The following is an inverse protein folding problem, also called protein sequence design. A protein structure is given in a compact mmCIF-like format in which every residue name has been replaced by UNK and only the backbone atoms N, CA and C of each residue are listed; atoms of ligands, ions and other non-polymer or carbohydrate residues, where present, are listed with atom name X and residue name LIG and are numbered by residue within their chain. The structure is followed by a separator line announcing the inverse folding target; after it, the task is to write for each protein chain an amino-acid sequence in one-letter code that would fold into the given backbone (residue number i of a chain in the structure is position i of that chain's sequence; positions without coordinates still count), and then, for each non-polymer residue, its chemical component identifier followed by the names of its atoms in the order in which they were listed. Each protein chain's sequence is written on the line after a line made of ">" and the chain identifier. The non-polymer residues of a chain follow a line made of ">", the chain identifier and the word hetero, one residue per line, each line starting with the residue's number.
data_IF_908889091843
#
_entry.id   IF_908889091843
#
_cell.length_a   1.000
_cell.length_b   1.000
_cell.length_c   1.000
_cell.angle_alpha   90.00
_cell.angle_beta   90.00
_cell.angle_gamma   90.00
#
_symmetry.space_group_name_H-M   'P 1'
#
loop_
_entity.id
_entity.type
_entity.pdbx_description
1 polymer ?
#
# COMPACT_ATOMS: atom_id res chain seq x y z
N UNK A 1 -13.60 2.68 -2.33
CA UNK A 1 -12.62 2.54 -1.07
C UNK A 1 -10.74 2.97 -1.97
N UNK A 2 -9.59 2.77 -1.45
CA UNK A 2 -8.64 3.27 -1.73
C UNK A 2 -7.68 2.29 -1.16
N UNK A 3 -6.68 1.76 -1.55
CA UNK A 3 -5.87 0.44 -1.49
C UNK A 3 -4.27 1.25 -0.83
N UNK A 4 -3.67 1.98 0.05
CA UNK A 4 -2.53 2.59 0.07
C UNK A 4 -1.41 2.18 -0.30
N UNK A 5 -0.29 1.89 -1.00
CA UNK A 5 0.83 1.65 -1.27
C UNK A 5 1.71 1.77 0.33
N UNK A 6 3.22 0.74 -0.09
CA UNK A 6 3.31 1.00 1.48
C UNK A 6 4.39 2.30 1.91
N UNK A 7 4.83 2.51 0.88
CA UNK A 7 5.29 4.37 1.31
C UNK A 7 4.40 5.33 1.36
N UNK A 8 3.11 5.13 1.23
CA UNK A 8 2.43 6.02 1.76
C UNK A 8 1.67 5.97 3.26
N UNK A 9 1.65 4.73 3.01
CA UNK A 9 1.18 4.41 4.79
C UNK A 9 2.07 4.70 5.68
N UNK A 10 3.54 4.63 5.45
CA UNK A 10 4.89 4.76 6.02
C UNK A 10 4.82 5.98 6.42
N UNK A 11 4.70 6.71 5.37
CA UNK A 11 4.84 8.70 5.24
C UNK A 11 3.43 9.29 6.16
N UNK A 12 2.30 8.07 6.11
CA UNK A 12 1.33 9.06 6.69
C UNK A 12 1.37 8.38 8.15
N UNK A 13 2.08 7.64 8.64
CA UNK A 13 2.43 7.27 9.90
C UNK A 13 3.52 8.01 10.79
N UNK A 14 4.62 8.03 9.83
CA UNK A 14 5.68 9.05 10.56
C UNK A 14 6.65 9.80 10.11
N UNK A 15 6.20 10.47 8.76
CA UNK A 15 6.61 11.36 8.05
C UNK A 15 5.54 12.11 7.19
N UNK A 16 4.42 12.62 7.77
CA UNK A 16 3.52 13.15 7.35
C UNK A 16 3.89 13.77 6.04
N UNK A 17 4.89 14.97 6.91
CA UNK A 17 5.05 15.93 5.36
C UNK A 17 5.88 15.67 4.22
N UNK A 18 5.94 14.15 3.94
CA UNK A 18 6.35 13.46 2.44
C UNK A 18 5.19 13.80 1.73
N UNK A 19 3.98 13.45 2.21
CA UNK A 19 2.64 13.34 1.81
C UNK A 19 3.02 14.92 0.84
N UNK A 20 2.60 14.47 -0.41
CA UNK A 20 1.60 15.01 -1.25
C UNK A 20 0.68 16.41 -1.21
N UNK A 21 -0.30 17.52 -1.33
CA UNK A 21 -1.06 17.89 -0.95
C UNK A 21 -2.12 17.17 -1.43
N UNK A 22 -2.49 16.30 -2.40
CA UNK A 22 -3.37 15.80 -3.22
C UNK A 22 -3.37 14.46 -1.53
N UNK A 23 -1.71 13.90 -2.12
CA UNK A 23 -2.27 12.67 -1.18
C UNK A 23 -2.94 13.05 0.36
N UNK A 24 -2.30 13.89 1.06
CA UNK A 24 -2.94 14.31 2.03
C UNK A 24 -4.18 14.61 2.10
N UNK A 25 -4.84 15.24 1.09
CA UNK A 25 -6.70 15.52 1.26
C UNK A 25 -7.23 14.30 0.87
N UNK A 26 -6.67 13.36 0.09
CA UNK A 26 -7.00 11.60 -0.07
C UNK A 26 -7.74 11.27 0.98
N UNK A 27 -6.06 11.47 1.98
CA UNK A 27 -6.28 10.78 3.27
C UNK A 27 -6.79 11.37 4.19
N UNK A 28 -7.42 12.53 4.24
CA UNK A 28 -8.22 13.21 5.21
C UNK A 28 -10.02 12.99 4.61
N UNK A 29 -10.10 13.13 3.65
CA UNK A 29 -11.30 12.63 3.75
C UNK A 29 -11.87 11.17 3.36
N UNK A 30 -12.87 11.33 5.02
CA UNK A 30 -13.52 10.25 5.41
C UNK A 30 -14.34 9.61 4.59
N UNK A 31 -14.70 10.38 3.03
CA UNK A 31 -15.49 9.70 2.19
C UNK A 31 -15.93 8.16 2.05
N UNK A 32 -14.64 7.81 1.67
CA UNK A 32 -13.80 6.72 0.92
C UNK A 32 -13.47 5.84 2.14
N UNK A 33 -13.63 4.66 2.52
CA UNK A 33 -12.63 3.96 3.38
C UNK A 33 -11.29 3.26 2.21
N UNK A 34 -10.42 3.40 3.74
CA UNK A 34 -9.14 3.45 3.69
C UNK A 34 -8.52 2.02 3.39
N UNK A 35 -8.04 1.40 3.02
CA UNK A 35 -7.36 0.05 3.15
C UNK A 35 -5.93 -0.06 2.83
N UNK A 36 -5.61 -0.86 3.91
CA UNK A 36 -4.09 -1.26 3.90
C UNK A 36 -3.82 -2.89 3.90
N UNK A 37 -2.61 -3.22 3.09
CA UNK A 37 -2.65 -4.87 2.96
C UNK A 37 -1.84 -5.40 4.34
N UNK A 38 -1.81 -6.22 4.14
CA UNK A 38 -1.13 -7.12 4.74
C UNK A 38 0.16 -7.62 4.02
N UNK A 39 0.29 -7.28 2.77
CA UNK A 39 1.63 -7.40 2.04
C UNK A 39 2.36 -6.18 2.06
N UNK A 40 1.83 -4.83 2.82
CA UNK A 40 2.33 -3.79 3.13
C UNK A 40 3.54 -4.32 4.33
N UNK A 41 2.56 -4.85 5.41
CA UNK A 41 2.84 -5.11 6.50
C UNK A 41 4.25 -6.67 6.34
N UNK A 42 4.31 -7.16 5.47
CA UNK A 42 5.13 -7.96 5.41
C UNK A 42 6.60 -7.52 4.53
N UNK A 43 6.39 -6.28 3.68
CA UNK A 43 7.18 -5.90 2.87
C UNK A 43 8.05 -4.60 4.27
N UNK A 44 7.31 -4.47 5.27
CA UNK A 44 8.44 -3.75 6.28
C UNK A 44 8.90 -4.82 7.27
N UNK A 45 8.34 -5.81 7.29
CA UNK A 45 8.75 -7.07 8.39
C UNK A 45 9.97 -7.63 8.11
N UNK A 46 10.07 -7.74 6.53
CA UNK A 46 11.34 -7.94 6.03
C UNK A 46 12.61 -6.77 5.70
N UNK A 47 12.28 -5.65 5.85
CA UNK A 47 13.12 -4.70 5.78
C UNK A 47 13.77 -4.32 6.83
N UNK A 48 12.97 -4.28 8.16
CA UNK A 48 12.90 -3.95 9.25
C UNK A 48 14.24 -5.53 9.75
N UNK A 49 13.90 -6.50 9.28
CA UNK A 49 14.67 -8.10 9.71
C UNK A 49 16.01 -7.81 9.04
N UNK A 50 16.46 -6.86 7.76
CA UNK A 50 17.21 -6.73 7.11
C UNK A 50 18.55 -5.79 8.03
N UNK A 51 17.78 -5.44 9.25
CA UNK A 51 19.07 -4.82 10.19
C UNK A 51 19.49 -3.31 10.04
N UNK A 52 18.91 -2.65 9.26
CA UNK A 52 19.42 -1.42 8.57
C UNK A 52 19.16 -0.32 9.96
N UNK A 53 20.22 0.38 9.89
CA UNK A 53 19.33 1.66 11.14
C UNK A 53 18.80 2.58 10.76
N UNK A 54 18.07 3.15 8.92
CA UNK A 54 17.93 3.51 8.44
C UNK A 54 16.28 3.60 8.48
N UNK A 55 16.09 2.16 8.78
CA UNK A 55 15.09 1.50 8.67
C UNK A 55 14.53 0.16 9.76
N UNK A 56 13.99 1.22 10.96
CA UNK A 56 13.78 0.36 12.12
C UNK A 56 12.04 0.94 12.15
N UNK A 57 11.05 0.09 12.24
CA UNK A 57 9.40 -0.54 12.19
C UNK A 57 9.06 -1.53 12.91
N UNK A 58 8.55 -1.07 14.02
CA UNK A 58 7.88 -2.14 14.72
C UNK A 58 6.43 -2.71 13.83
N UNK A 59 6.27 -3.57 13.73
CA UNK A 59 5.19 -3.91 12.28
C UNK A 59 3.95 -4.05 13.80
N UNK A 60 4.18 -4.74 14.99
CA UNK A 60 2.92 -4.81 15.35
C UNK A 60 2.32 -3.45 16.20
N UNK A 61 2.92 -2.10 16.51
CA UNK A 61 2.74 -1.01 16.84
C UNK A 61 2.43 -0.47 15.40
N UNK A 62 2.42 -0.56 13.99
CA UNK A 62 1.99 -0.09 12.56
C UNK A 62 1.01 -0.70 12.42
N UNK A 63 0.35 -1.81 12.88
CA UNK A 63 -0.52 -2.33 12.42
C UNK A 63 -1.90 -1.80 13.41
N UNK A 64 -1.64 -2.08 14.50
CA UNK A 64 -2.24 -1.21 15.70
C UNK A 64 -2.92 0.44 15.83
N UNK A 65 -1.57 0.88 15.16
CA UNK A 65 -1.72 2.66 14.71
C UNK A 65 -3.15 2.80 13.30
N UNK A 66 -2.55 1.57 12.19
CA UNK A 66 -4.01 1.66 11.54
C UNK A 66 -4.94 1.38 11.64
N UNK A 67 -4.88 0.10 12.28
CA UNK A 67 -6.41 -0.35 13.08
C UNK A 67 -7.03 1.26 13.38
N UNK A 68 -6.60 1.97 14.56
CA UNK A 68 -6.71 2.60 15.11
C UNK A 68 -7.39 4.09 14.72
N UNK A 69 -6.60 4.16 13.51
CA UNK A 69 -6.35 5.76 12.79
C UNK A 69 -7.96 5.19 12.04
N UNK A 70 -8.63 4.07 11.66
CA UNK A 70 -9.60 3.69 10.81
C UNK A 70 -9.27 2.66 10.07
N UNK A 71 -8.25 2.99 9.73
CA UNK A 71 -7.75 2.06 7.75
C UNK A 71 -8.38 0.31 8.50
N UNK A 72 -8.96 0.24 7.28
CA UNK A 72 -9.41 -1.45 7.00
C UNK A 72 -8.41 -2.35 6.80
N UNK A 73 -8.06 -3.30 7.05
CA UNK A 73 -7.40 -4.57 6.55
C UNK A 73 -7.85 -5.33 5.64
N UNK A 74 -6.56 -5.47 4.56
CA UNK A 74 -6.98 -6.55 3.09
C UNK A 74 -5.89 -7.48 3.40
N UNK A 75 -6.58 -8.46 3.87
CA UNK A 75 -5.48 -9.87 3.90
C UNK A 75 -5.33 -10.67 2.24
N UNK A 76 -4.38 -11.12 2.19
CA UNK A 76 -3.63 -11.61 1.28
C UNK A 76 -4.47 -12.93 0.37
N UNK A 77 -5.38 -13.03 -0.49
CA UNK A 77 -5.99 -14.79 -0.41
C UNK A 77 -5.25 -15.24 -1.87
N UNK A 78 -5.97 -16.55 -2.10
CA UNK A 78 -5.14 -16.83 -2.82
C UNK A 78 -5.58 -16.76 -4.24
N UNK A 79 -6.69 -16.03 -4.42
CA UNK A 79 -6.74 -15.26 -5.54
C UNK A 79 -5.60 -13.88 -6.35
N UNK A 80 -5.61 -13.38 -5.16
CA UNK A 80 -4.51 -12.49 -5.13
C UNK A 80 -3.16 -13.00 -5.86
N UNK A 81 -2.80 -13.88 -5.62
CA UNK A 81 -1.71 -14.20 -6.07
C UNK A 81 -1.55 -15.39 -7.27
N UNK A 82 -2.61 -15.87 -8.02
CA UNK A 82 -2.95 -15.83 -8.72
C UNK A 82 -2.97 -15.08 -10.03
N UNK A 83 -3.78 -13.98 -9.59
CA UNK A 83 -3.84 -12.56 -10.65
C UNK A 83 -2.12 -12.10 -10.87
N UNK A 84 -1.56 -12.29 -9.75
CA UNK A 84 0.03 -11.58 -9.70
C UNK A 84 0.66 -12.33 -10.66
N UNK A 85 0.55 -13.47 -11.08
CA UNK A 85 0.91 -14.53 -11.98
C UNK A 85 0.63 -14.45 -13.58
N UNK A 86 -0.16 -13.48 -13.58
CA UNK A 86 -0.94 -13.39 -15.22
C UNK A 86 -0.89 -11.96 -15.01
N UNK A 87 0.07 -10.58 -14.54
CA UNK A 87 0.69 -9.33 -14.39
C UNK A 87 1.21 -9.11 -15.26
N UNK A 88 1.25 -8.46 -15.90
CA UNK A 88 2.24 -7.94 -17.23
C UNK A 88 3.83 -7.51 -16.16
N UNK A 89 4.49 -7.36 -17.06
CA UNK A 89 5.62 -7.44 -16.44
C UNK A 89 6.25 -5.67 -16.70
N UNK A 90 5.52 -5.03 -16.02
CA UNK A 90 5.73 -3.61 -16.18
C UNK A 90 6.75 -2.76 -14.88
N UNK A 91 6.32 -3.82 -13.98
CA UNK A 91 7.39 -3.09 -12.58
C UNK A 91 7.65 -4.59 -12.16
N UNK A 92 8.89 -4.65 -11.06
CA UNK A 92 9.63 -5.90 -10.80
C UNK A 92 9.48 -6.11 -9.12
N UNK A 93 9.14 -5.23 -8.50
CA UNK A 93 9.25 -5.15 -6.52
C UNK A 93 7.71 -5.78 -6.89
N UNK A 94 7.94 -7.38 -6.11
CA UNK A 94 7.09 -8.21 -5.53
C UNK A 94 5.56 -7.84 -4.96
N UNK A 95 6.28 -6.88 -4.29
CA UNK A 95 5.04 -6.16 -3.23
C UNK A 95 4.45 -5.17 -4.16
N UNK A 96 4.71 -4.60 -5.02
CA UNK A 96 4.02 -3.82 -5.88
C UNK A 96 2.84 -4.24 -6.86
N UNK A 97 4.03 -5.66 -7.25
CA UNK A 97 2.72 -6.31 -8.07
C UNK A 97 1.76 -6.86 -7.68
N UNK A 98 1.79 -7.39 -6.08
CA UNK A 98 0.89 -7.97 -5.40
C UNK A 98 -0.35 -6.77 -4.96
N UNK A 99 0.33 -5.90 -4.25
CA UNK A 99 -0.85 -4.74 -4.66
C UNK A 99 -1.50 -4.52 -5.30
N UNK A 100 -0.69 -4.30 -7.01
CA UNK A 100 -2.41 -3.91 -7.95
C UNK A 100 -2.19 -5.17 -8.29
N UNK A 101 -2.20 -6.30 -8.02
CA UNK A 101 -3.37 -7.65 -8.11
C UNK A 101 -4.37 -7.97 -7.13
N UNK A 102 -3.78 -7.13 -6.00
CA UNK A 102 -5.38 -7.08 -4.98
C UNK A 102 -6.15 -5.98 -5.22
N UNK A 103 -5.75 -5.10 -5.78
CA UNK A 103 -6.41 -3.40 -6.33
C UNK A 103 -7.48 -3.97 -7.63
N UNK A 104 -6.89 -4.69 -8.68
CA UNK A 104 -7.64 -5.43 -9.61
C UNK A 104 -8.56 -6.49 -9.39
N UNK A 105 -7.97 -7.36 -8.33
CA UNK A 105 -9.33 -8.39 -7.83
C UNK A 105 -10.32 -7.85 -6.85
N UNK A 106 -10.10 -6.88 -5.93
CA UNK A 106 -11.16 -6.22 -5.06
C UNK A 106 -11.46 -5.27 -5.84
N UNK A 107 -11.54 -4.78 -6.73
CA UNK A 107 -12.20 -3.39 -7.79
C UNK A 107 -11.95 -2.60 -6.99
N UNK A 108 -10.34 -2.48 -6.24
CA UNK A 108 -10.38 -1.04 -5.48
C UNK A 108 -9.39 -0.57 -6.49
N UNK A 109 -9.34 1.14 -6.11
CA UNK A 109 -8.50 2.09 -6.69
C UNK A 109 -7.05 1.54 -5.83
N UNK A 110 -5.55 1.93 -6.10
CA UNK A 110 -4.59 1.61 -5.98
C UNK A 110 -4.03 2.82 -5.69
N UNK A 111 -3.85 3.40 -4.72
CA UNK A 111 -3.10 5.02 -4.51
C UNK A 111 -1.92 5.32 -4.41
N UNK A 112 -0.92 5.49 -4.95
CA UNK A 112 0.53 5.16 -5.13
C UNK A 112 1.21 6.64 -5.27
N UNK A 113 2.52 6.94 -4.38
CA UNK A 113 3.46 7.97 -4.96
C UNK A 113 4.31 7.16 -6.25
N UNK A 114 4.00 6.26 -6.48
CA UNK A 114 4.96 5.90 -7.65
C UNK A 114 4.38 5.86 -9.34
N UNK A 115 4.92 6.62 -9.96
CA UNK A 115 4.28 7.10 -11.45
C UNK A 115 4.33 5.44 -12.33
N UNK A 116 5.58 4.80 -12.04
CA UNK A 116 5.59 3.89 -13.25
C UNK A 116 4.36 2.93 -12.70
N UNK A 117 3.69 2.60 -11.59
CA UNK A 117 2.69 1.81 -11.20
C UNK A 117 0.98 2.04 -12.32
N UNK A 118 1.19 3.67 -12.63
CA UNK A 118 0.22 3.81 -13.51
C UNK A 118 -0.08 3.18 -14.87
N UNK A 119 1.29 2.50 -15.47
CA UNK A 119 0.75 1.27 -16.61
C UNK A 119 -0.06 0.55 -16.31
N UNK A 120 -0.13 -0.13 -14.90
CA UNK A 120 -1.12 -1.00 -14.84
C UNK A 120 -2.47 -0.89 -15.36
N UNK A 121 -3.02 0.88 -15.50
CA UNK A 121 -4.34 0.71 -15.49
C UNK A 121 -4.73 1.63 -15.01
N UNK A 122 -6.19 2.52 -15.05
CA UNK A 122 -7.18 3.75 -14.72
C UNK A 122 -7.31 3.05 -13.26
N UNK A 123 -7.12 2.05 -12.68
CA UNK A 123 -7.34 1.95 -11.24
C UNK A 123 -6.28 2.35 -10.76
N UNK A 124 -4.90 2.74 -11.11
CA UNK A 124 -3.93 3.03 -10.15
C UNK A 124 -4.21 4.89 -10.08
N UNK A 125 -3.80 5.41 -9.10
CA UNK A 125 -3.93 6.96 -9.05
C UNK A 125 -2.86 7.43 -8.74
N UNK A 126 -2.18 8.17 -9.18
CA UNK A 126 -0.88 8.81 -8.41
C UNK A 126 -1.01 9.49 -7.95
N UNK A 127 -0.50 10.05 -6.78
CA UNK A 127 -0.73 11.65 -5.44
C UNK A 127 0.72 11.94 -5.13
#
# INVERSE_FOLDING_TARGET
>A
MLLLDTHLILWAAFEPERLSAKAAKQLRSRETPLLFSLASLWEVAIKTSLGRKDFVVDVHSLHQALLTAGFEELPIRAAHLARVANLPWVHRDPFDRLLVAQAMEERVTLLTADTTLKAYGRFVRVV
#
